data_IF_198171374397
#
_entry.id   IF_198171374397
#
_cell.length_a   1.000
_cell.length_b   1.000
_cell.length_c   1.000
_cell.angle_alpha   90.00
_cell.angle_beta   90.00
_cell.angle_gamma   90.00
#
_symmetry.space_group_name_H-M   'P 1'
#
loop_
_entity.id
_entity.type
_entity.pdbx_description
1 polymer ?
#
# COMPACT_ATOMS: atom_id res chain seq x y z
N UNK A 1 -10.01 -17.96 -0.39
CA UNK A 1 -9.67 -18.48 -0.28
C UNK A 1 -7.77 -17.82 -0.06
N UNK A 2 -8.48 -16.35 -0.82
CA UNK A 2 -7.10 -15.35 -0.99
C UNK A 2 -6.83 -14.81 0.11
N UNK A 3 -7.44 -14.54 1.00
CA UNK A 3 -7.21 -14.09 2.94
C UNK A 3 -6.11 -15.21 3.33
N UNK A 4 -6.25 -16.06 3.64
CA UNK A 4 -5.16 -17.38 4.39
C UNK A 4 -4.31 -17.33 3.35
N UNK A 5 -4.22 -17.65 1.92
CA UNK A 5 -3.43 -17.76 1.25
C UNK A 5 -2.52 -16.75 1.55
N UNK A 6 -2.90 -15.18 1.45
CA UNK A 6 -1.76 -13.88 1.76
C UNK A 6 -1.36 -14.19 3.34
N UNK A 7 -2.54 -14.38 4.38
CA UNK A 7 -1.29 -14.65 5.56
C UNK A 7 -0.63 -15.59 5.85
N UNK A 8 -0.74 -16.75 4.97
CA UNK A 8 0.23 -17.72 5.15
C UNK A 8 1.19 -17.36 4.29
N UNK A 9 1.43 -16.66 3.64
CA UNK A 9 2.57 -16.54 2.85
C UNK A 9 3.34 -15.58 3.87
N UNK A 10 2.70 -14.46 4.36
CA UNK A 10 3.12 -13.17 5.58
C UNK A 10 4.21 -14.06 6.34
N UNK A 11 3.43 -14.77 7.11
CA UNK A 11 3.97 -15.62 8.49
C UNK A 11 5.00 -16.61 7.70
N UNK A 12 5.24 -17.50 6.45
CA UNK A 12 6.18 -18.03 6.00
C UNK A 12 7.47 -16.96 6.12
N UNK A 13 7.22 -15.90 5.31
CA UNK A 13 8.02 -15.20 4.90
C UNK A 13 9.04 -14.98 5.42
N UNK A 14 8.18 -14.69 7.44
CA UNK A 14 8.51 -14.13 8.58
C UNK A 14 9.49 -14.99 9.67
N UNK A 15 9.10 -16.28 9.29
CA UNK A 15 9.47 -17.21 9.47
C UNK A 15 10.80 -17.88 8.77
N UNK A 16 11.17 -17.44 7.75
CA UNK A 16 11.98 -17.59 6.69
C UNK A 16 13.45 -16.78 6.56
N UNK A 17 12.90 -15.27 7.42
CA UNK A 17 13.54 -14.15 7.21
C UNK A 17 13.87 -14.94 8.88
N UNK A 18 13.64 -15.10 9.67
CA UNK A 18 13.83 -15.41 11.10
C UNK A 18 14.70 -16.34 11.29
N UNK A 19 14.77 -17.10 10.45
CA UNK A 19 15.62 -18.56 9.99
C UNK A 19 17.34 -17.89 9.24
N UNK A 20 17.29 -16.94 8.22
CA UNK A 20 18.08 -16.59 7.84
C UNK A 20 19.02 -15.71 8.70
N UNK A 21 18.33 -14.52 9.67
CA UNK A 21 18.88 -13.83 10.60
C UNK A 21 20.12 -14.90 11.55
N UNK A 22 20.01 -16.23 11.77
CA UNK A 22 20.50 -17.15 12.34
C UNK A 22 22.19 -17.42 11.56
N UNK A 23 22.24 -17.03 10.23
CA UNK A 23 23.11 -17.30 9.36
C UNK A 23 24.29 -16.22 9.98
N UNK A 24 25.79 -16.65 9.60
CA UNK A 24 26.92 -16.16 10.18
C UNK A 24 26.84 -14.52 8.69
N UNK A 25 26.57 -14.80 7.77
CA UNK A 25 26.53 -13.60 6.79
C UNK A 25 25.58 -12.69 7.21
N UNK A 26 24.29 -13.09 7.77
CA UNK A 26 23.36 -11.93 8.39
C UNK A 26 23.89 -11.54 9.38
N UNK A 27 24.51 -12.34 10.47
CA UNK A 27 24.79 -11.52 12.06
C UNK A 27 25.88 -10.39 11.79
N UNK A 28 26.90 -10.78 10.38
CA UNK A 28 27.95 -9.59 10.17
C UNK A 28 27.03 -8.75 9.43
N UNK A 29 26.18 -8.50 9.15
CA UNK A 29 25.99 -7.48 8.69
C UNK A 29 24.87 -6.41 9.95
N UNK A 30 24.07 -7.38 10.65
CA UNK A 30 23.46 -6.87 11.95
C UNK A 30 24.88 -6.08 12.59
N UNK A 31 25.67 -6.62 12.73
CA UNK A 31 27.07 -6.18 13.43
C UNK A 31 27.64 -5.21 12.98
N UNK A 32 27.42 -4.90 11.72
CA UNK A 32 27.75 -3.89 10.87
C UNK A 32 26.50 -2.50 10.88
N UNK A 33 25.40 -2.64 11.84
CA UNK A 33 24.37 -1.93 11.77
C UNK A 33 23.29 -1.95 10.88
N UNK A 34 23.13 -2.88 9.58
CA UNK A 34 22.72 -3.09 8.29
C UNK A 34 21.75 -4.04 8.60
N UNK A 35 21.00 -3.99 8.22
CA UNK A 35 19.66 -5.00 8.05
C UNK A 35 20.10 -5.41 6.63
N UNK A 36 19.82 -7.59 7.26
CA UNK A 36 20.00 -8.18 5.94
C UNK A 36 18.98 -8.34 5.06
N UNK A 37 19.44 -8.65 3.63
CA UNK A 37 18.57 -8.44 2.51
C UNK A 37 17.21 -9.02 2.91
N UNK A 38 16.01 -8.83 2.36
CA UNK A 38 14.54 -9.50 2.38
C UNK A 38 13.95 -10.05 0.35
N UNK A 39 15.61 -10.05 -0.18
CA UNK A 39 15.06 -10.63 -1.65
C UNK A 39 14.59 -12.19 -1.27
N UNK A 40 13.38 -12.01 -1.85
CA UNK A 40 12.57 -13.29 -1.99
C UNK A 40 13.16 -14.59 -2.61
N UNK A 41 14.10 -14.39 -3.55
CA UNK A 41 14.50 -15.93 -4.36
C UNK A 41 15.65 -16.10 -3.25
N UNK A 42 16.91 -15.69 -3.04
CA UNK A 42 17.59 -16.22 -1.57
C UNK A 42 17.16 -16.66 -0.63
N UNK A 43 15.94 -16.34 -0.18
CA UNK A 43 15.55 -16.56 1.06
C UNK A 43 14.34 -18.10 0.96
N UNK A 44 14.24 -18.40 -0.46
CA UNK A 44 12.96 -19.43 -0.70
C UNK A 44 14.46 -20.63 -1.19
N UNK A 45 15.65 -20.17 -2.13
CA UNK A 45 16.31 -21.17 -2.53
C UNK A 45 17.31 -21.89 -1.48
N UNK A 46 17.51 -20.77 0.10
CA UNK A 46 17.95 -21.15 0.81
C UNK A 46 17.33 -22.41 2.16
N UNK A 47 16.12 -21.86 1.63
CA UNK A 47 15.15 -22.77 2.71
C UNK A 47 14.75 -24.74 1.85
N UNK A 48 14.51 -24.41 0.43
CA UNK A 48 14.03 -25.93 0.05
C UNK A 48 14.38 -25.53 -1.44
N UNK A 49 15.82 -24.77 -1.87
CA UNK A 49 16.44 -24.89 -2.81
C UNK A 49 15.63 -24.64 -4.29
N UNK A 50 15.82 -25.63 -5.58
CA UNK A 50 14.83 -24.87 -6.32
C UNK A 50 13.80 -25.24 -6.64
N UNK A 51 12.58 -25.91 -5.79
CA UNK A 51 11.65 -25.85 -5.47
C UNK A 51 11.07 -24.29 -4.93
N UNK A 52 11.89 -23.75 -4.10
CA UNK A 52 11.49 -22.11 -3.86
C UNK A 52 11.72 -21.38 -4.61
N UNK A 53 12.40 -21.61 -5.53
CA UNK A 53 12.71 -20.40 -6.78
C UNK A 53 11.54 -21.00 -7.88
N UNK A 54 11.12 -22.33 -7.66
CA UNK A 54 9.72 -22.65 -8.86
C UNK A 54 8.36 -21.84 -7.81
N UNK A 55 8.18 -21.52 -6.66
CA UNK A 55 7.22 -21.22 -5.83
C UNK A 55 7.50 -19.36 -6.28
N UNK A 56 8.44 -18.87 -5.53
CA UNK A 56 8.61 -17.46 -5.81
C UNK A 56 8.12 -17.40 -7.29
N UNK A 57 8.44 -17.74 -8.22
CA UNK A 57 8.56 -17.41 -9.70
C UNK A 57 6.59 -17.34 -9.83
N UNK A 58 6.05 -18.74 -9.48
CA UNK A 58 4.50 -18.89 -9.16
C UNK A 58 3.37 -17.61 -8.85
N UNK A 59 4.34 -17.53 -7.76
CA UNK A 59 3.56 -16.57 -6.79
C UNK A 59 3.49 -15.00 -7.58
N UNK A 60 5.10 -14.67 -7.93
CA UNK A 60 4.84 -13.56 -8.69
C UNK A 60 4.33 -13.33 -9.60
N UNK A 61 3.90 -14.75 -10.66
CA UNK A 61 3.39 -14.46 -11.57
C UNK A 61 1.73 -14.30 -11.15
N UNK A 62 1.18 -15.39 -10.33
CA UNK A 62 -0.24 -15.14 -10.05
C UNK A 62 -0.47 -13.91 -9.74
N UNK A 63 0.52 -13.04 -9.14
CA UNK A 63 -0.18 -11.40 -8.37
C UNK A 63 0.46 -10.54 -9.58
N UNK A 64 1.46 -11.03 -10.61
CA UNK A 64 1.36 -9.77 -11.36
C UNK A 64 0.31 -9.59 -12.51
N UNK A 65 -0.50 -10.88 -12.71
CA UNK A 65 -1.83 -10.83 -13.84
C UNK A 65 -2.61 -10.19 -13.27
N UNK A 66 -3.38 -10.04 -12.34
CA UNK A 66 -4.43 -8.94 -11.94
C UNK A 66 -4.21 -7.65 -11.48
N UNK A 67 -2.46 -7.32 -10.92
CA UNK A 67 -1.97 -6.22 -11.06
C UNK A 67 -1.66 -4.88 -12.09
N UNK A 68 -1.42 -6.16 -13.29
CA UNK A 68 -0.96 -5.18 -14.66
C UNK A 68 -2.33 -4.96 -15.23
N UNK A 69 -3.44 -5.84 -15.20
CA UNK A 69 -5.00 -5.42 -15.32
C UNK A 69 -5.43 -4.56 -14.42
N UNK A 70 -5.17 -4.26 -13.53
CA UNK A 70 -6.06 -3.42 -12.71
C UNK A 70 -5.64 -1.92 -13.00
N UNK A 71 -4.04 -2.27 -12.85
CA UNK A 71 -3.08 -0.42 -13.59
C UNK A 71 -4.04 -0.22 -15.15
N UNK A 72 -3.62 -1.39 -16.05
CA UNK A 72 -4.44 -1.04 -17.50
C UNK A 72 -5.74 -0.78 -17.18
N UNK A 73 -6.53 -0.76 -16.09
CA UNK A 73 -8.00 -0.59 -15.92
C UNK A 73 -8.27 1.17 -15.48
N UNK A 74 -7.11 1.25 -14.39
CA UNK A 74 -6.84 2.88 -13.75
C UNK A 74 -7.06 3.80 -14.74
N UNK A 75 -6.11 3.49 -15.83
CA UNK A 75 -5.08 4.31 -16.88
C UNK A 75 -6.44 4.79 -17.96
N UNK A 76 -7.09 3.50 -17.84
CA UNK A 76 -8.19 3.73 -19.09
C UNK A 76 -9.37 4.65 -17.99
N UNK A 77 -9.32 4.92 -17.18
CA UNK A 77 -10.49 5.61 -16.05
C UNK A 77 -9.31 7.29 -15.98
N UNK A 78 -8.51 7.28 -16.50
CA UNK A 78 -8.34 8.82 -16.40
C UNK A 78 -7.97 8.94 -18.38
N UNK A 79 -8.03 8.09 -18.82
CA UNK A 79 -7.44 8.27 -20.67
C UNK A 79 -8.66 7.53 -21.49
N UNK A 80 -10.16 8.01 -21.41
CA UNK A 80 -11.33 7.36 -21.80
C UNK A 80 -11.14 6.42 -23.20
N UNK A 81 -10.16 6.81 -24.12
CA UNK A 81 -10.43 6.66 -25.49
C UNK A 81 -9.01 5.88 -25.63
N UNK A 82 -8.19 5.03 -24.54
CA UNK A 82 -7.34 3.60 -25.19
C UNK A 82 -7.41 2.83 -24.96
N UNK A 83 -7.78 1.95 -25.72
CA UNK A 83 -7.75 -0.26 -25.51
C UNK A 83 -6.91 -0.33 -24.22
N UNK A 84 -8.04 -0.87 -23.30
CA UNK A 84 -7.28 -1.58 -22.19
C UNK A 84 -5.87 -2.38 -22.56
N UNK A 85 -6.53 -3.21 -23.67
CA UNK A 85 -5.39 -3.74 -24.21
C UNK A 85 -3.85 -3.32 -24.30
N UNK A 86 -3.82 -2.43 -25.20
CA UNK A 86 -2.67 -1.45 -25.27
C UNK A 86 -1.99 -0.65 -23.97
N UNK A 87 -2.70 -0.55 -23.07
CA UNK A 87 -2.64 0.18 -21.67
C UNK A 87 -1.63 -0.90 -20.69
N UNK A 88 -2.75 -2.47 -20.94
CA UNK A 88 -2.29 -3.21 -20.22
C UNK A 88 -0.37 -3.38 -20.94
N UNK A 89 -0.11 -3.59 -22.14
CA UNK A 89 0.80 -4.28 -22.89
C UNK A 89 1.69 -3.07 -22.51
N UNK A 90 1.48 -1.68 -22.49
CA UNK A 90 2.70 -0.51 -21.93
C UNK A 90 2.75 -0.71 -20.64
N UNK A 91 1.83 -0.82 -19.52
CA UNK A 91 2.49 -0.75 -18.23
C UNK A 91 3.31 -2.50 -17.78
N UNK A 92 2.48 -3.40 -18.09
CA UNK A 92 3.27 -4.32 -18.40
C UNK A 92 5.23 -4.46 -18.97
N UNK A 93 5.22 -3.96 -20.18
CA UNK A 93 6.76 -3.71 -20.77
C UNK A 93 7.48 -2.53 -19.66
N UNK A 94 6.45 -1.40 -19.01
CA UNK A 94 7.59 -0.71 -18.44
C UNK A 94 8.10 -1.48 -16.69
N UNK A 95 6.53 -2.45 -16.46
CA UNK A 95 7.05 -2.98 -14.88
C UNK A 95 8.47 -4.24 -15.42
N UNK A 96 8.15 -4.99 -16.83
CA UNK A 96 9.57 -5.59 -17.30
C UNK A 96 10.72 -4.86 -17.04
N UNK A 97 11.08 -3.73 -18.03
CA UNK A 97 11.91 -3.44 -17.75
C UNK A 97 12.86 -2.81 -16.77
N UNK A 98 11.77 -2.13 -15.84
CA UNK A 98 11.91 -1.38 -14.45
C UNK A 98 12.27 -3.00 -13.92
N UNK A 99 11.58 -4.10 -13.67
CA UNK A 99 12.41 -5.03 -13.04
C UNK A 99 13.73 -5.97 -13.19
N UNK A 100 14.13 -5.66 -14.58
CA UNK A 100 15.64 -6.24 -14.78
C UNK A 100 16.78 -5.80 -14.34
N UNK A 101 16.45 -4.16 -13.58
CA UNK A 101 17.23 -3.42 -12.63
C UNK A 101 17.13 -3.92 -11.11
N UNK A 102 18.43 -3.92 -10.51
CA UNK A 102 18.07 -4.47 -9.26
C UNK A 102 17.76 -3.34 -8.29
N UNK A 103 18.51 -2.56 -8.74
CA UNK A 103 18.50 -1.05 -7.79
C UNK A 103 16.74 -0.36 -7.84
N UNK A 104 16.40 -0.68 -8.70
CA UNK A 104 15.11 -0.42 -8.83
C UNK A 104 13.89 -0.92 -8.14
N UNK A 105 14.38 -2.44 -7.89
CA UNK A 105 13.34 -3.75 -7.59
C UNK A 105 13.51 -3.18 -6.05
N UNK A 106 14.61 -2.71 -4.99
CA UNK A 106 14.95 -2.76 -4.01
C UNK A 106 14.57 -1.39 -3.91
N UNK A 107 14.83 -0.03 -4.44
CA UNK A 107 13.89 0.74 -3.76
C UNK A 107 12.51 1.10 -3.94
N UNK A 108 11.57 -0.02 -4.82
CA UNK A 108 10.10 -0.29 -5.11
C UNK A 108 9.88 -0.94 -2.95
N UNK A 109 10.92 -1.80 -2.28
CA UNK A 109 10.44 -1.81 -0.88
C UNK A 109 9.84 -0.85 -0.42
N UNK A 110 10.91 0.67 -0.25
CA UNK A 110 10.85 1.69 0.23
C UNK A 110 9.43 2.19 -0.57
N UNK A 111 9.32 2.60 -1.52
CA UNK A 111 7.82 3.12 -2.19
C UNK A 111 6.99 2.80 -1.82
N UNK A 112 6.71 1.39 -1.69
CA UNK A 112 5.82 0.62 -1.24
C UNK A 112 5.16 1.08 0.22
N UNK A 113 6.07 1.25 1.09
CA UNK A 113 5.49 1.44 2.43
C UNK A 113 5.23 2.89 2.12
N UNK A 114 5.68 4.09 1.40
CA UNK A 114 5.66 4.86 1.55
C UNK A 114 3.93 5.12 1.17
N UNK A 115 3.99 4.47 -0.13
CA UNK A 115 2.74 4.11 -0.88
C UNK A 115 1.18 4.03 -0.51
N UNK A 116 1.84 3.17 0.45
CA UNK A 116 0.96 2.13 1.26
C UNK A 116 0.17 3.17 2.60
N UNK A 117 0.88 3.76 3.11
CA UNK A 117 0.85 4.79 3.70
C UNK A 117 0.24 6.30 3.45
N UNK A 118 0.33 6.65 2.27
CA UNK A 118 -0.18 7.52 1.65
C UNK A 118 -1.95 7.17 1.05
N UNK A 119 -1.90 5.65 1.20
CA UNK A 119 -3.62 5.16 0.74
C UNK A 119 -3.65 5.30 1.60
N UNK A 120 -3.75 4.90 3.09
CA UNK A 120 -4.35 4.39 4.09
C UNK A 120 -6.01 5.59 4.49
N UNK A 121 -4.88 6.96 4.80
CA UNK A 121 -6.13 7.61 4.94
C UNK A 121 -7.68 7.70 4.26
N UNK A 122 -7.09 6.94 2.60
CA UNK A 122 -8.35 7.16 1.82
C UNK A 122 -9.32 5.61 2.01
N UNK A 123 -8.32 4.94 2.33
CA UNK A 123 -9.05 3.89 3.50
C UNK A 123 -10.06 4.26 4.20
N UNK A 124 -9.36 4.36 5.15
CA UNK A 124 -9.97 5.12 6.57
C UNK A 124 -11.25 5.99 6.39
N UNK A 125 -11.05 7.41 5.50
CA UNK A 125 -12.53 7.74 5.03
C UNK A 125 -13.84 7.22 4.60
N UNK A 126 -13.42 5.81 3.38
CA UNK A 126 -14.29 5.66 3.00
C UNK A 126 -15.23 4.54 4.12
N UNK A 127 -14.28 3.62 4.98
CA UNK A 127 -14.57 3.28 6.01
C UNK A 127 -15.62 3.75 7.22
N UNK A 128 -14.76 5.45 7.97
CA UNK A 128 -15.53 5.69 8.73
C UNK A 128 -16.85 6.10 8.11
N UNK A 129 -16.85 7.09 6.66
CA UNK A 129 -18.42 7.46 6.25
C UNK A 129 -19.00 6.45 6.22
N UNK A 130 -18.90 4.86 5.95
CA UNK A 130 -19.84 3.90 5.65
C UNK A 130 -20.20 3.74 6.92
N UNK A 131 -19.64 3.14 7.80
CA UNK A 131 -19.69 2.70 9.42
C UNK A 131 -20.71 3.93 10.38
N UNK A 132 -19.86 4.80 10.27
CA UNK A 132 -19.85 5.90 11.01
C UNK A 132 -20.78 7.43 10.87
N UNK A 133 -21.38 7.35 9.39
CA UNK A 133 -21.57 8.78 8.87
C UNK A 133 -23.29 8.71 9.78
N UNK A 134 -23.98 7.61 9.74
CA UNK A 134 -25.70 7.69 10.57
C UNK A 134 -25.58 8.24 12.31
N UNK A 135 -24.48 7.78 12.46
CA UNK A 135 -24.33 8.35 14.32
C UNK A 135 -23.51 9.70 13.96
N UNK A 136 -23.29 10.30 13.23
CA UNK A 136 -22.50 11.58 12.95
C UNK A 136 -23.52 12.50 12.58
N UNK A 137 -24.56 11.96 11.98
CA UNK A 137 -25.09 12.67 10.96
C UNK A 137 -25.25 13.05 9.84
N UNK A 138 -24.12 12.65 9.38
CA UNK A 138 -23.82 12.94 7.94
C UNK A 138 -24.29 12.10 6.92
N UNK A 139 -24.54 12.86 5.95
CA UNK A 139 -24.69 12.35 4.76
C UNK A 139 -23.56 11.91 3.68
N UNK A 140 -23.81 10.28 3.42
CA UNK A 140 -23.19 9.41 2.78
C UNK A 140 -22.92 9.89 1.32
N UNK A 141 -22.06 9.78 0.33
CA UNK A 141 -21.86 10.13 -0.99
C UNK A 141 -22.41 11.76 -1.00
N UNK A 142 -21.77 12.54 -0.03
CA UNK A 142 -21.87 13.72 -0.16
C UNK A 142 -21.61 14.96 -1.19
N UNK A 143 -20.76 14.89 -1.98
CA UNK A 143 -20.50 15.44 -3.38
C UNK A 143 -21.11 14.88 -4.30
N UNK A 144 -21.75 13.70 -4.69
CA UNK A 144 -22.17 13.30 -5.41
C UNK A 144 -23.45 13.89 -5.38
N UNK A 145 -24.29 13.84 -4.31
CA UNK A 145 -25.54 14.40 -3.63
C UNK A 145 -25.88 16.24 -4.03
N UNK A 146 -24.64 16.38 -3.45
CA UNK A 146 -24.66 17.95 -3.36
C UNK A 146 -23.82 18.93 -4.57
N UNK A 147 -23.98 17.87 -5.85
CA UNK A 147 -23.11 18.31 -7.36
C UNK A 147 -21.51 19.05 -6.73
N UNK A 148 -21.22 18.53 -6.17
CA UNK A 148 -19.73 19.14 -5.49
C UNK A 148 -18.58 18.66 -6.43
N UNK A 149 -18.01 18.95 -7.37
CA UNK A 149 -16.80 18.66 -7.99
C UNK A 149 -15.62 18.00 -7.35
N UNK A 150 -15.71 18.26 -5.99
CA UNK A 150 -14.50 17.92 -5.15
C UNK A 150 -15.16 18.25 -3.34
N UNK A 151 -14.96 17.51 -2.62
CA UNK A 151 -14.77 17.68 -1.02
C UNK A 151 -13.88 17.64 -0.10
N UNK A 152 -13.73 19.17 0.02
CA UNK A 152 -12.84 19.79 1.00
C UNK A 152 -12.67 18.64 2.29
N UNK A 153 -13.79 18.12 3.10
CA UNK A 153 -13.16 16.99 4.08
C UNK A 153 -12.75 15.93 3.44
N UNK A 154 -12.84 15.18 2.60
CA UNK A 154 -12.03 14.12 2.34
C UNK A 154 -10.68 14.72 1.65
N UNK A 155 -10.62 15.88 1.47
CA UNK A 155 -9.01 16.30 0.77
C UNK A 155 -8.12 16.72 2.23
N UNK A 156 -8.59 17.47 3.30
CA UNK A 156 -8.07 18.22 4.25
C UNK A 156 -8.31 16.56 5.21
N UNK A 157 -8.80 15.23 5.48
CA UNK A 157 -8.61 14.39 6.01
C UNK A 157 -7.73 13.16 5.71
N UNK A 158 -7.42 13.45 3.81
CA UNK A 158 -6.14 12.76 3.27
C UNK A 158 -5.00 13.11 3.54
N UNK A 159 -5.12 14.47 3.45
CA UNK A 159 -4.13 15.38 3.40
C UNK A 159 -2.89 15.58 4.44
N UNK A 160 -3.93 16.41 5.36
CA UNK A 160 -3.29 16.14 6.83
C UNK A 160 -2.47 15.47 7.76
N UNK A 161 -3.46 14.28 8.13
CA UNK A 161 -2.53 12.86 8.74
C UNK A 161 -1.53 12.55 8.12
N UNK A 162 -1.50 12.27 7.13
CA UNK A 162 -0.56 12.37 6.61
C UNK A 162 1.03 13.25 6.22
N UNK A 163 0.52 14.75 6.21
CA UNK A 163 1.64 15.25 6.19
C UNK A 163 1.93 15.04 7.77
N UNK A 164 1.33 15.26 8.50
CA UNK A 164 1.78 14.94 9.82
C UNK A 164 2.16 13.85 10.67
N UNK A 165 1.95 12.64 10.30
CA UNK A 165 2.79 11.49 10.42
C UNK A 165 3.80 11.25 9.59
N UNK A 166 4.06 11.04 8.28
CA UNK A 166 4.92 11.44 7.56
C UNK A 166 6.43 12.57 8.24
N UNK A 167 5.99 13.54 8.49
CA UNK A 167 7.03 14.46 9.54
C UNK A 167 7.46 13.97 10.43
N UNK A 168 6.22 13.04 11.08
CA UNK A 168 6.93 13.00 12.69
C UNK A 168 7.70 11.39 11.65
N UNK A 169 6.95 10.58 11.06
CA UNK A 169 8.49 9.36 10.71
C UNK A 169 9.89 10.03 10.11
N UNK A 170 10.21 11.06 9.54
CA UNK A 170 11.01 11.74 9.01
C UNK A 170 11.54 12.36 10.50
N UNK A 171 11.24 12.74 11.35
CA UNK A 171 12.10 13.81 12.20
C UNK A 171 12.64 12.65 13.35
N UNK A 172 12.09 11.30 13.51
CA UNK A 172 12.61 10.54 14.82
C UNK A 172 12.57 9.10 14.12
N UNK A 173 12.78 9.30 12.82
CA UNK A 173 13.53 8.18 12.05
C UNK A 173 12.22 6.75 12.52
N UNK A 174 10.63 7.10 12.97
CA UNK A 174 10.32 5.94 13.04
C UNK A 174 9.74 5.31 11.60
N UNK A 175 9.56 3.98 11.50
CA UNK A 175 9.38 3.04 10.33
C UNK A 175 7.53 3.57 10.09
N UNK A 176 7.72 4.11 9.13
CA UNK A 176 6.20 4.95 8.70
C UNK A 176 4.85 3.69 9.02
N UNK A 177 5.56 2.28 8.77
CA UNK A 177 3.91 1.67 8.91
C UNK A 177 3.69 1.68 10.41
N UNK A 178 4.34 1.52 11.23
CA UNK A 178 3.88 2.30 12.54
C UNK A 178 2.60 3.32 13.09
N UNK A 179 2.87 4.34 12.42
CA UNK A 179 2.72 5.28 12.18
C UNK A 179 1.32 5.37 10.92
N UNK A 180 0.99 4.29 10.65
CA UNK A 180 -0.18 3.67 9.40
C UNK A 180 -1.78 3.66 9.89
N UNK A 181 -1.80 2.77 11.40
CA UNK A 181 -2.85 3.06 11.91
C UNK A 181 -2.98 4.26 12.85
N UNK A 182 -2.39 5.11 13.42
CA UNK A 182 -2.43 6.18 14.07
C UNK A 182 -3.17 7.33 13.05
N UNK A 183 -2.10 7.44 11.60
CA UNK A 183 -2.99 8.54 10.20
C UNK A 183 -3.98 7.94 9.84
N UNK A 184 -4.37 6.55 9.91
CA UNK A 184 -5.81 6.24 9.47
C UNK A 184 -6.95 6.35 10.46
N UNK A 185 -6.53 6.00 11.96
CA UNK A 185 -8.09 6.51 12.21
C UNK A 185 -7.93 8.06 12.44
N UNK A 186 -7.13 8.93 12.64
CA UNK A 186 -7.37 10.46 12.17
C UNK A 186 -7.99 10.84 11.22
N UNK A 187 -7.71 10.20 10.15
CA UNK A 187 -8.19 10.46 9.06
C UNK A 187 -9.44 10.14 8.82
N UNK A 188 -10.23 9.31 9.61
CA UNK A 188 -11.65 8.89 9.76
C UNK A 188 -12.11 10.00 10.54
N UNK A 189 -11.73 10.07 11.89
CA UNK A 189 -12.23 11.52 12.63
C UNK A 189 -12.18 12.82 12.13
N UNK A 190 -11.19 12.94 11.24
CA UNK A 190 -11.27 14.47 10.80
C UNK A 190 -12.09 14.76 10.09
N UNK A 191 -12.22 13.45 8.65
CA UNK A 191 -13.16 13.55 7.86
C UNK A 191 -14.94 13.62 8.37
N UNK A 192 -14.95 12.53 9.30
CA UNK A 192 -16.46 13.18 10.36
C UNK A 192 -16.52 14.04 10.86
N UNK A 193 -15.42 14.79 11.57
CA UNK A 193 -15.58 15.89 12.24
C UNK A 193 -15.84 17.31 11.03
N UNK A 194 -15.09 17.31 9.85
CA UNK A 194 -15.15 18.41 9.20
C UNK A 194 -16.06 18.47 8.45
N UNK A 195 -16.96 17.12 7.74
CA UNK A 195 -17.84 16.49 7.15
C UNK A 195 -19.36 16.99 7.90
N UNK A 196 -19.57 17.20 9.08
CA UNK A 196 -20.54 17.18 10.36
C UNK A 196 -20.73 18.88 10.30
N UNK A 197 -19.10 19.93 10.40
CA UNK A 197 -19.49 21.14 10.31
C UNK A 197 -19.94 21.22 8.77
N UNK A 198 -19.38 21.27 7.75
CA UNK A 198 -19.75 21.42 6.19
C UNK A 198 -21.34 21.26 5.91
N UNK A 199 -21.68 20.14 6.29
CA UNK A 199 -22.65 19.54 6.27
C UNK A 199 -24.31 20.28 7.08
N UNK A 200 -23.47 20.60 8.47
CA UNK A 200 -24.49 21.66 9.13
C UNK A 200 -24.28 22.85 9.18
N UNK A 201 -23.45 22.90 8.18
CA UNK A 201 -23.95 24.69 7.94
C UNK A 201 -24.53 24.62 6.45
N UNK A 202 -25.12 24.20 5.96
CA UNK A 202 -25.82 24.04 4.50
C UNK A 202 -27.41 23.29 4.84
N UNK A 203 -27.73 22.97 5.85
CA UNK A 203 -29.34 23.20 6.89
C UNK A 203 -29.59 23.97 7.20
#
# INVERSE_FOLDING_TARGET
GMYVGHYMAWIAAALLYAVYLKTPEAQMMLSNGNAPTVAPGPLAYNAIGVFGIITVVLAGWTTANPTIYRAGLAFQAIIPKVSTFWVTIIAGSIATIAGIFPAFAMKLLDFVAFYGFMLAPVGAIIVFEYFYSERFGIQKFYAEKADLKYNPAVLIAWILPFIIFYFISVKYDIFLSFLTLPAWISSGLIFLIISKYMQGSKG
#
